data_IF_104050724556
#
_entry.id   IF_104050724556
#
_cell.length_a   1.000
_cell.length_b   1.000
_cell.length_c   1.000
_cell.angle_alpha   90.00
_cell.angle_beta   90.00
_cell.angle_gamma   90.00
#
_symmetry.space_group_name_H-M   'P 1'
#
loop_
_entity.id
_entity.type
_entity.pdbx_description
1 polymer ?
#
# COMPACT_ATOMS: atom_id res chain seq x y z
N UNK A 1 -6.69 -9.51 1.72
CA UNK A 1 -4.61 -9.22 1.62
C UNK A 1 -4.30 -8.01 0.60
N UNK A 2 -3.39 -7.63 0.93
CA UNK A 2 -2.92 -6.27 -0.26
C UNK A 2 -2.04 -6.54 -0.85
N UNK A 3 -1.89 -6.82 -1.34
CA UNK A 3 -0.89 -7.30 -2.48
C UNK A 3 0.18 -5.97 -2.86
N UNK A 4 1.08 -6.19 -2.57
CA UNK A 4 1.98 -4.86 -3.10
C UNK A 4 2.88 -5.31 -3.92
N UNK A 5 3.36 -4.63 -5.33
CA UNK A 5 4.31 -4.53 -5.93
C UNK A 5 5.36 -3.81 -5.54
N UNK A 6 6.24 -3.44 -6.68
CA UNK A 6 7.58 -2.37 -6.85
C UNK A 6 6.97 -1.47 -8.34
N UNK A 7 7.03 -0.22 -8.32
CA UNK A 7 6.68 0.24 -9.63
C UNK A 7 6.62 -0.59 -10.84
N UNK A 8 7.89 -0.89 -11.14
CA UNK A 8 8.41 -1.62 -12.11
C UNK A 8 7.36 -2.61 -12.58
N UNK A 9 7.54 -4.07 -11.73
CA UNK A 9 6.56 -5.10 -11.32
C UNK A 9 4.95 -4.84 -12.15
N UNK A 10 4.61 -4.08 -10.97
CA UNK A 10 3.19 -3.39 -11.30
C UNK A 10 2.56 -2.59 -12.42
N UNK A 11 3.15 -1.58 -13.11
CA UNK A 11 3.58 -1.33 -14.38
C UNK A 11 3.31 -2.22 -15.42
N UNK A 12 4.39 -3.28 -15.23
CA UNK A 12 4.48 -4.30 -16.36
C UNK A 12 3.53 -5.57 -16.24
N UNK A 13 2.74 -5.71 -15.49
CA UNK A 13 1.62 -5.98 -15.19
C UNK A 13 0.68 -6.09 -15.17
N UNK A 14 0.17 -4.56 -14.85
CA UNK A 14 -1.24 -4.30 -14.81
C UNK A 14 -1.16 -4.02 -16.33
N UNK A 15 -0.41 -3.38 -17.09
CA UNK A 15 -0.47 -3.11 -18.57
C UNK A 15 -0.91 -4.29 -19.16
N UNK A 16 -0.95 -5.18 -18.70
CA UNK A 16 -1.14 -6.74 -19.61
C UNK A 16 -2.66 -6.85 -19.42
N UNK A 17 -3.37 -6.96 -18.06
CA UNK A 17 -4.51 -7.05 -17.05
C UNK A 17 -4.48 -6.51 -15.97
N UNK A 18 -6.10 -6.33 -15.35
CA UNK A 18 -6.50 -6.14 -14.89
C UNK A 18 -6.50 -7.42 -13.25
N UNK A 19 -5.49 -7.60 -13.04
CA UNK A 19 -5.60 -9.12 -12.33
C UNK A 19 -4.08 -8.52 -11.78
N UNK A 20 -4.94 -9.35 -9.83
CA UNK A 20 -3.82 -9.45 -9.37
C UNK A 20 -2.96 -10.40 -9.49
N UNK A 21 -1.41 -10.31 -9.95
CA UNK A 21 -0.31 -11.47 -9.80
C UNK A 21 -0.32 -12.36 -8.57
N UNK A 22 0.01 -12.10 -8.04
CA UNK A 22 0.04 -13.14 -6.38
C UNK A 22 -1.72 -13.71 -6.23
N UNK A 23 -2.27 -13.42 -6.48
CA UNK A 23 -3.96 -13.85 -5.86
C UNK A 23 -4.87 -14.58 -6.77
N UNK A 24 -4.34 -13.58 -8.04
CA UNK A 24 -5.38 -14.16 -9.38
C UNK A 24 -6.71 -13.18 -9.31
N UNK A 25 -7.29 -12.43 -8.48
CA UNK A 25 -8.21 -11.41 -8.16
C UNK A 25 -8.18 -10.53 -9.31
N UNK A 26 -9.62 -10.42 -9.62
CA UNK A 26 -9.86 -9.42 -10.85
C UNK A 26 -10.05 -8.32 -10.05
N UNK A 27 -9.69 -7.00 -10.97
CA UNK A 27 -8.98 -5.41 -9.83
C UNK A 27 -9.95 -4.72 -10.99
N UNK A 28 -10.75 -4.75 -10.74
CA UNK A 28 -11.30 -3.87 -12.35
C UNK A 28 -12.71 -2.29 -11.16
N UNK A 29 -12.19 -2.54 -10.02
CA UNK A 29 -12.91 -1.50 -9.32
C UNK A 29 -11.82 -0.08 -9.47
N UNK A 30 -12.32 1.05 -8.79
CA UNK A 30 -11.51 2.07 -9.10
C UNK A 30 -10.45 2.60 -8.00
N UNK A 31 -10.26 1.75 -7.19
CA UNK A 31 -9.53 1.64 -5.87
C UNK A 31 -8.78 0.48 -5.51
N UNK A 32 -9.22 -0.51 -6.50
CA UNK A 32 -8.30 -1.87 -6.39
C UNK A 32 -6.84 -1.69 -6.62
N UNK A 33 -6.37 -0.62 -7.24
CA UNK A 33 -5.19 -0.38 -7.99
C UNK A 33 -4.90 0.71 -7.04
N UNK A 34 -3.55 0.61 -5.96
CA UNK A 34 -3.28 2.11 -5.76
C UNK A 34 -1.82 2.66 -6.13
N UNK A 35 -0.95 3.43 -6.53
CA UNK A 35 -0.34 3.59 -6.51
C UNK A 35 0.06 4.37 -5.51
N UNK A 36 1.46 3.89 -4.61
CA UNK A 36 1.68 4.68 -2.93
C UNK A 36 3.09 5.19 -3.36
N UNK A 37 3.85 6.45 -3.49
CA UNK A 37 5.00 6.83 -2.55
C UNK A 37 5.49 6.19 -1.47
N UNK A 38 6.76 5.75 -1.42
CA UNK A 38 7.27 5.15 -0.39
C UNK A 38 8.04 5.61 0.68
N UNK A 39 8.70 6.89 -0.40
CA UNK A 39 9.58 7.78 0.58
C UNK A 39 8.95 9.22 0.26
N UNK A 40 7.40 9.19 0.88
CA UNK A 40 7.00 10.65 1.05
C UNK A 40 7.62 11.64 1.96
N UNK A 41 7.77 13.44 1.28
CA UNK A 41 8.13 14.27 2.20
C UNK A 41 7.76 14.29 3.49
N UNK A 42 8.86 14.51 4.47
CA UNK A 42 8.26 15.11 6.30
C UNK A 42 6.94 15.64 5.85
N UNK A 43 6.79 17.06 5.36
CA UNK A 43 5.77 17.49 5.53
C UNK A 43 4.86 17.39 5.15
N UNK A 44 4.25 16.10 4.13
CA UNK A 44 3.54 15.00 4.32
C UNK A 44 3.07 14.35 4.75
N UNK A 45 4.00 14.25 5.29
CA UNK A 45 3.95 12.79 6.62
C UNK A 45 3.32 13.67 8.00
N UNK A 46 3.89 14.68 8.24
CA UNK A 46 3.33 15.44 9.30
C UNK A 46 1.96 16.37 8.82
N UNK A 47 1.35 16.24 7.72
CA UNK A 47 -0.21 16.37 7.21
C UNK A 47 -0.40 15.39 7.73
N UNK A 48 -0.56 14.23 7.34
CA UNK A 48 -1.56 13.24 7.33
C UNK A 48 -1.57 12.71 8.55
N UNK A 49 -0.66 13.30 9.59
CA UNK A 49 -0.52 12.97 11.13
C UNK A 49 -1.17 13.63 11.96
N UNK A 50 -1.56 15.40 11.41
CA UNK A 50 -2.31 16.13 12.14
C UNK A 50 -3.37 16.23 12.22
N UNK A 51 -4.39 16.10 13.50
CA UNK A 51 -5.63 15.65 13.37
C UNK A 51 -6.04 14.20 13.84
N UNK A 52 -5.14 13.69 13.55
CA UNK A 52 -5.10 12.04 14.55
C UNK A 52 -5.23 11.83 15.72
N UNK A 53 -5.71 10.97 16.30
CA UNK A 53 -5.87 10.65 17.84
C UNK A 53 -4.56 9.90 17.44
N UNK A 54 -3.92 9.54 18.95
CA UNK A 54 -2.46 8.89 19.20
C UNK A 54 -2.95 7.38 18.78
N UNK A 55 -4.41 6.94 19.43
CA UNK A 55 -4.96 5.53 19.25
C UNK A 55 -4.86 5.37 17.57
N UNK A 56 -5.39 6.03 16.94
CA UNK A 56 -5.58 5.87 15.37
C UNK A 56 -3.48 5.69 14.64
N UNK A 57 -2.88 6.47 15.26
CA UNK A 57 -1.37 6.41 14.91
C UNK A 57 -0.86 4.90 15.16
N UNK A 58 -1.10 5.09 16.38
CA UNK A 58 -0.57 3.34 16.86
C UNK A 58 -1.20 2.31 16.25
N UNK A 59 -2.14 2.13 15.83
CA UNK A 59 -3.19 1.35 15.56
C UNK A 59 -2.59 1.43 13.22
N UNK A 60 -2.33 2.27 13.08
CA UNK A 60 -1.46 1.88 11.28
C UNK A 60 -0.42 2.01 11.66
N UNK A 61 0.70 2.27 12.77
CA UNK A 61 1.52 1.95 12.78
C UNK A 61 2.17 0.23 12.95
N UNK A 62 0.86 -0.44 13.89
CA UNK A 62 0.54 -1.60 14.33
C UNK A 62 0.35 -2.96 12.59
N UNK A 63 -0.07 -2.49 12.11
CA UNK A 63 -0.71 -3.01 10.78
C UNK A 63 0.64 -2.69 9.92
N UNK A 64 1.51 -1.63 9.63
CA UNK A 64 2.32 -1.60 8.87
C UNK A 64 3.24 -2.37 9.62
N UNK A 65 3.61 -2.35 10.55
CA UNK A 65 5.05 -3.16 11.05
C UNK A 65 4.46 -5.10 10.76
N UNK A 66 3.14 -5.27 10.96
CA UNK A 66 2.82 -6.47 10.56
C UNK A 66 2.83 -6.59 9.04
N UNK A 67 2.53 -6.04 8.07
CA UNK A 67 2.84 -6.29 7.01
C UNK A 67 4.59 -6.16 6.46
N UNK A 68 5.02 -5.14 6.84
CA UNK A 68 6.20 -5.31 6.66
C UNK A 68 7.48 -7.20 7.31
N UNK A 69 7.07 -7.42 8.49
CA UNK A 69 7.18 -8.59 9.35
C UNK A 69 6.69 -9.50 7.96
N UNK A 70 5.56 -9.69 7.57
CA UNK A 70 5.05 -10.72 7.20
C UNK A 70 5.79 -10.62 5.20
N UNK A 71 6.15 -9.52 4.74
CA UNK A 71 7.15 -9.74 3.33
C UNK A 71 8.66 -10.06 3.94
N UNK A 72 9.18 -9.79 5.17
CA UNK A 72 10.56 -10.75 5.61
C UNK A 72 10.49 -11.72 5.55
N UNK A 73 9.36 -12.56 5.61
CA UNK A 73 9.16 -14.09 5.60
C UNK A 73 9.23 -14.67 4.50
#
# INVERSE_FOLDING_TARGET
>A
YIDTFCDEDGTREFSKALVCPACETNLSGKHDIVRHDLQPADQYKSMILAGLKPEIIMEIASRAIAFWTYQQK
#
